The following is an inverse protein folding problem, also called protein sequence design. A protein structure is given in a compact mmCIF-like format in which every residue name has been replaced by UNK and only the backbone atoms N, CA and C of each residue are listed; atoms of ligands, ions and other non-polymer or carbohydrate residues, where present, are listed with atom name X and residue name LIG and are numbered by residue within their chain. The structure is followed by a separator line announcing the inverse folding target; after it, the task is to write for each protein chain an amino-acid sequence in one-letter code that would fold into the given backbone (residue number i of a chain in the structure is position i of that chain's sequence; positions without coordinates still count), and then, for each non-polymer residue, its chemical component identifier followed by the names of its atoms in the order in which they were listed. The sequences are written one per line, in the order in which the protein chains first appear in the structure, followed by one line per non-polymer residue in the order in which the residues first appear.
data_IF_447220549456
#
_entry.id   IF_447220549456
#
_cell.length_a   1.000
_cell.length_b   1.000
_cell.length_c   1.000
_cell.angle_alpha   90.00
_cell.angle_beta   90.00
_cell.angle_gamma   90.00
#
_symmetry.space_group_name_H-M   'P 1'
#
loop_
_entity.id
_entity.type
_entity.pdbx_description
1 polymer ?
#
# COMPACT_ATOMS: atom_id res chain seq x y z
N UNK A 1 -6.22 -14.48 -56.53
CA UNK A 1 -6.22 -14.80 -55.04
C UNK A 1 -5.00 -14.22 -54.85
N UNK A 2 -4.65 -14.08 -53.71
CA UNK A 2 -3.25 -13.26 -53.02
C UNK A 2 -2.49 -14.37 -52.70
N UNK A 3 -1.09 -14.52 -51.95
CA UNK A 3 -0.23 -13.08 -51.56
C UNK A 3 1.22 -13.27 -51.86
N UNK A 4 2.40 -12.31 -51.70
CA UNK A 4 2.42 -11.82 -50.64
C UNK A 4 3.76 -10.61 -51.06
N UNK A 5 4.07 -9.68 -50.78
CA UNK A 5 4.11 -9.31 -48.79
C UNK A 5 5.23 -9.63 -47.98
N UNK A 6 6.29 -8.70 -48.56
CA UNK A 6 7.38 -8.80 -47.50
C UNK A 6 7.55 -7.93 -46.53
N UNK A 7 7.73 -7.71 -45.42
CA UNK A 7 7.95 -6.42 -44.54
C UNK A 7 9.18 -5.94 -44.39
N UNK A 8 9.99 -4.78 -44.25
CA UNK A 8 11.10 -4.16 -43.91
C UNK A 8 10.94 -3.74 -42.96
N UNK A 9 11.28 -4.53 -41.82
CA UNK A 9 11.22 -4.26 -40.45
C UNK A 9 12.72 -2.79 -39.92
N UNK A 10 11.96 -1.57 -40.06
CA UNK A 10 12.77 -0.53 -40.13
C UNK A 10 13.06 -0.64 -38.21
N UNK A 11 14.19 -1.34 -37.90
CA UNK A 11 14.33 -0.99 -36.31
C UNK A 11 15.50 0.48 -36.39
N UNK A 12 14.35 1.59 -35.99
CA UNK A 12 15.27 2.64 -35.33
C UNK A 12 16.41 2.60 -34.59
N UNK A 13 17.61 2.34 -35.04
CA UNK A 13 18.61 2.87 -33.95
C UNK A 13 18.76 4.11 -33.71
N UNK A 14 18.30 4.40 -32.11
CA UNK A 14 17.99 5.72 -31.87
C UNK A 14 20.10 6.42 -31.59
N UNK A 15 20.08 7.45 -33.09
CA UNK A 15 21.70 7.87 -32.68
C UNK A 15 21.40 8.37 -31.29
N UNK A 16 22.79 8.63 -30.91
CA UNK A 16 23.28 9.56 -29.60
C UNK A 16 23.54 10.58 -29.96
N UNK A 17 22.93 11.68 -30.45
CA UNK A 17 22.79 12.81 -30.59
C UNK A 17 21.46 13.69 -30.47
N UNK A 18 20.02 12.71 -30.75
CA UNK A 18 19.00 14.14 -30.30
C UNK A 18 18.90 14.69 -29.19
N UNK A 19 18.40 15.42 -29.30
CA UNK A 19 17.81 16.16 -27.92
C UNK A 19 15.99 16.11 -28.01
N UNK A 20 15.68 15.83 -26.69
CA UNK A 20 14.53 15.66 -26.87
C UNK A 20 13.62 16.59 -27.19
N UNK A 21 12.87 16.69 -28.20
CA UNK A 21 12.29 18.12 -28.90
C UNK A 21 10.76 17.59 -28.48
N UNK A 22 9.63 18.72 -28.02
CA UNK A 22 8.31 18.51 -28.58
C UNK A 22 8.00 19.40 -29.33
N UNK A 23 7.90 19.51 -30.62
CA UNK A 23 7.34 20.88 -31.49
C UNK A 23 6.00 20.87 -31.48
N UNK A 24 5.24 22.33 -31.92
CA UNK A 24 4.47 22.91 -31.60
C UNK A 24 3.03 21.53 -32.67
N UNK A 25 3.83 21.14 -33.76
CA UNK A 25 2.98 20.50 -34.57
C UNK A 25 2.06 19.63 -33.79
N UNK A 26 2.68 18.93 -33.00
CA UNK A 26 2.22 17.78 -32.12
C UNK A 26 1.07 17.73 -31.29
N UNK A 27 0.81 19.53 -31.19
CA UNK A 27 -0.92 19.38 -30.64
C UNK A 27 -1.46 19.92 -31.19
N UNK A 28 -1.48 19.58 -32.65
CA UNK A 28 -2.67 19.85 -34.13
C UNK A 28 -2.91 20.98 -34.00
N UNK A 29 -2.28 22.04 -34.19
CA UNK A 29 -3.00 23.91 -34.37
C UNK A 29 -3.55 24.33 -34.80
N UNK A 30 -4.10 23.66 -35.90
CA UNK A 30 -4.67 24.09 -37.38
C UNK A 30 -6.35 24.15 -37.10
N UNK A 31 -7.23 24.14 -36.22
CA UNK A 31 -8.68 23.63 -35.60
C UNK A 31 -8.11 24.99 -34.53
N UNK A 32 -7.28 24.85 -33.68
CA UNK A 32 -7.59 25.74 -32.77
C UNK A 32 -7.71 27.25 -32.41
N UNK A 33 -8.87 27.61 -31.87
CA UNK A 33 -9.06 29.21 -31.54
C UNK A 33 -7.82 29.64 -30.75
N UNK A 34 -7.05 30.95 -30.79
CA UNK A 34 -6.07 32.00 -30.65
C UNK A 34 -5.52 31.27 -29.06
N UNK A 35 -6.68 31.35 -27.89
CA UNK A 35 -6.29 30.84 -26.80
C UNK A 35 -6.07 29.24 -26.60
N UNK A 36 -6.26 28.58 -27.30
CA UNK A 36 -6.06 27.02 -27.32
C UNK A 36 -4.63 27.07 -27.69
N UNK A 37 -4.36 28.15 -28.56
CA UNK A 37 -2.83 27.75 -29.66
C UNK A 37 -1.45 28.52 -28.37
N UNK A 38 -2.42 29.37 -28.07
CA UNK A 38 -1.34 30.17 -26.83
C UNK A 38 -1.09 28.94 -25.40
N UNK A 39 -1.73 28.12 -25.24
CA UNK A 39 -1.79 27.53 -24.05
C UNK A 39 -0.46 26.05 -24.60
N UNK A 40 -0.68 25.70 -25.95
CA UNK A 40 -0.27 24.87 -26.44
C UNK A 40 1.46 25.60 -26.70
N UNK A 41 1.39 26.55 -27.14
CA UNK A 41 2.92 27.19 -26.69
C UNK A 41 3.44 26.90 -25.49
N UNK A 42 2.54 27.46 -24.37
CA UNK A 42 3.29 27.66 -22.99
C UNK A 42 3.49 26.41 -22.58
N UNK A 43 2.76 25.34 -23.05
CA UNK A 43 3.08 24.35 -22.01
C UNK A 43 4.35 23.34 -23.30
N UNK A 44 4.62 23.70 -24.73
CA UNK A 44 5.78 23.50 -25.19
C UNK A 44 7.25 24.12 -24.86
N UNK A 45 6.78 25.55 -24.37
CA UNK A 45 8.13 26.12 -23.89
C UNK A 45 8.50 25.80 -22.47
N UNK A 46 7.27 25.14 -21.71
CA UNK A 46 7.72 25.10 -20.19
C UNK A 46 8.20 23.43 -20.12
N UNK A 47 7.84 22.51 -20.98
CA UNK A 47 8.44 21.35 -21.17
C UNK A 47 10.11 21.54 -21.80
N UNK A 48 9.92 22.52 -22.77
CA UNK A 48 12.09 22.69 -23.32
C UNK A 48 12.67 23.51 -22.19
N UNK A 49 11.44 24.00 -21.37
CA UNK A 49 12.57 24.87 -19.86
C UNK A 49 13.09 23.47 -18.77
N UNK A 50 11.96 23.00 -18.50
CA UNK A 50 12.30 21.74 -17.25
C UNK A 50 13.27 20.37 -17.90
N UNK A 51 13.03 19.92 -19.59
CA UNK A 51 13.93 18.49 -19.85
C UNK A 51 15.23 18.60 -19.72
N UNK A 52 15.84 19.16 -19.49
CA UNK A 52 16.78 19.55 -19.32
C UNK A 52 17.24 18.89 -17.74
N UNK A 53 16.67 19.11 -16.89
CA UNK A 53 16.66 18.74 -15.44
C UNK A 53 16.37 17.45 -15.41
N UNK A 54 15.60 16.55 -15.93
CA UNK A 54 14.76 15.47 -16.48
C UNK A 54 16.34 14.32 -17.20
N UNK A 55 15.67 12.79 -16.75
CA UNK A 55 16.41 11.86 -17.29
C UNK A 55 16.01 11.87 -18.94
N UNK A 56 16.66 11.44 -19.49
CA UNK A 56 16.20 11.49 -21.28
C UNK A 56 15.14 10.41 -21.20
N UNK A 57 15.13 9.41 -20.88
CA UNK A 57 13.63 8.21 -20.81
C UNK A 57 12.60 8.94 -20.33
N UNK A 58 12.54 9.57 -19.50
CA UNK A 58 11.48 10.02 -18.70
C UNK A 58 11.33 11.43 -19.53
N UNK A 59 12.08 12.64 -20.07
CA UNK A 59 12.02 13.45 -20.89
C UNK A 59 11.18 13.06 -22.13
N UNK A 60 11.50 11.63 -22.70
CA UNK A 60 11.01 11.06 -23.71
C UNK A 60 9.17 10.88 -23.24
N UNK A 61 8.88 10.13 -22.40
CA UNK A 61 7.77 10.08 -22.16
C UNK A 61 7.10 11.21 -21.78
N UNK A 62 7.66 11.95 -20.81
CA UNK A 62 6.54 13.14 -20.72
C UNK A 62 5.84 14.02 -22.72
N UNK A 63 6.98 13.74 -23.17
CA UNK A 63 6.89 14.53 -24.83
C UNK A 63 5.65 14.18 -25.34
N UNK A 64 5.63 12.26 -25.10
CA UNK A 64 4.71 11.51 -25.40
C UNK A 64 3.77 11.41 -24.76
N UNK A 65 3.74 12.26 -23.57
CA UNK A 65 2.10 12.53 -22.79
C UNK A 65 1.19 13.41 -23.16
N UNK A 66 2.31 14.30 -23.41
CA UNK A 66 1.64 16.05 -23.48
C UNK A 66 0.24 15.93 -24.54
N UNK A 67 1.16 15.65 -25.94
CA UNK A 67 -0.02 15.71 -27.12
C UNK A 67 -1.18 14.93 -26.68
N UNK A 68 -1.18 13.74 -26.48
CA UNK A 68 -2.32 12.53 -25.81
C UNK A 68 -3.37 13.49 -24.76
N UNK A 69 -2.81 13.90 -23.69
CA UNK A 69 -2.79 14.94 -22.38
C UNK A 69 -4.01 15.60 -22.86
N UNK A 70 -3.52 16.41 -24.11
CA UNK A 70 -4.06 18.19 -24.61
C UNK A 70 -5.02 17.28 -25.33
N UNK A 71 -5.04 16.20 -26.26
CA UNK A 71 -6.58 16.13 -26.76
C UNK A 71 -7.61 15.39 -25.90
N UNK A 72 -7.26 15.20 -25.19
CA UNK A 72 -8.30 14.73 -24.03
C UNK A 72 -8.53 15.79 -23.63
N UNK A 73 -8.03 16.83 -23.10
CA UNK A 73 -9.03 18.02 -22.21
C UNK A 73 -9.48 18.92 -23.70
N UNK A 74 -9.32 19.02 -24.81
CA UNK A 74 -9.95 20.25 -25.91
C UNK A 74 -11.51 19.48 -25.47
N UNK A 75 -11.45 18.10 -26.03
CA UNK A 75 -12.94 17.89 -26.01
C UNK A 75 -13.82 18.14 -24.84
N UNK A 76 -13.64 18.19 -24.02
CA UNK A 76 -13.93 18.34 -22.21
C UNK A 76 -13.99 19.77 -22.14
N UNK A 77 -15.31 20.71 -21.98
CA UNK A 77 -15.93 22.12 -21.79
C UNK A 77 -15.10 22.29 -20.37
N UNK A 78 -13.70 21.95 -20.07
CA UNK A 78 -13.36 22.29 -18.61
C UNK A 78 -13.21 24.24 -18.55
N UNK A 79 -13.35 24.39 -17.30
CA UNK A 79 -13.55 25.55 -17.05
C UNK A 79 -12.36 25.53 -15.83
N UNK A 80 -12.20 24.81 -15.26
CA UNK A 80 -11.77 24.77 -13.76
C UNK A 80 -10.62 23.38 -13.68
N UNK A 81 -9.51 23.33 -13.28
CA UNK A 81 -8.85 22.13 -12.57
C UNK A 81 -9.44 20.87 -12.26
N UNK A 82 -10.72 21.05 -11.47
CA UNK A 82 -10.93 20.46 -10.32
C UNK A 82 -11.76 19.55 -11.60
N UNK A 83 -12.39 19.90 -12.63
CA UNK A 83 -13.58 18.84 -13.44
C UNK A 83 -12.33 17.69 -14.37
N UNK A 84 -10.98 17.94 -14.47
CA UNK A 84 -10.39 17.57 -14.43
C UNK A 84 -10.08 16.08 -14.52
N UNK A 85 -9.71 15.29 -15.64
CA UNK A 85 -9.51 13.74 -14.82
C UNK A 85 -8.06 13.33 -14.09
N UNK A 86 -7.27 13.80 -14.63
CA UNK A 86 -6.06 14.39 -13.97
C UNK A 86 -5.85 14.61 -12.18
N UNK A 87 -7.18 15.38 -11.77
CA UNK A 87 -6.98 16.64 -10.74
C UNK A 87 -7.40 15.48 -10.00
N UNK A 88 -8.82 14.77 -10.59
CA UNK A 88 -9.57 13.75 -9.50
C UNK A 88 -8.45 12.71 -9.44
N UNK A 89 -7.78 11.76 -9.95
CA UNK A 89 -6.40 10.83 -9.84
C UNK A 89 -5.56 11.31 -9.13
N UNK A 90 -5.16 12.82 -9.45
CA UNK A 90 -3.69 13.06 -8.06
C UNK A 90 -4.86 13.72 -6.67
N UNK A 91 -6.03 14.30 -6.69
CA UNK A 91 -6.57 14.26 -5.25
C UNK A 91 -7.07 12.91 -4.71
N UNK A 92 -6.72 11.90 -5.58
CA UNK A 92 -8.02 10.66 -4.79
C UNK A 92 -9.20 10.82 -4.38
N UNK A 93 -10.04 10.61 -5.43
CA UNK A 93 -11.63 10.31 -4.80
C UNK A 93 -12.17 9.01 -4.22
N UNK A 94 -12.81 9.29 -2.89
CA UNK A 94 -13.48 8.06 -2.74
C UNK A 94 -12.74 6.82 -1.71
N UNK A 95 -12.50 5.53 -2.37
CA UNK A 95 -11.67 4.90 -1.69
C UNK A 95 -10.47 4.64 -2.64
N UNK A 96 -10.05 5.29 -3.74
CA UNK A 96 -8.92 5.19 -5.11
C UNK A 96 -8.03 5.82 -4.40
N UNK A 97 -6.83 5.68 -4.39
CA UNK A 97 -5.28 6.18 -3.53
C UNK A 97 -5.20 7.60 -4.72
N UNK A 98 -4.29 8.42 -4.18
CA UNK A 98 -3.75 9.33 -4.66
C UNK A 98 -2.78 8.79 -6.10
N UNK A 99 -2.83 9.15 -7.25
CA UNK A 99 -1.65 8.77 -8.34
C UNK A 99 -1.63 10.23 -8.54
N UNK A 100 -0.16 10.31 -7.87
CA UNK A 100 0.71 11.28 -7.25
C UNK A 100 2.09 11.18 -9.02
N UNK A 101 1.15 11.29 -10.14
CA UNK A 101 1.85 10.82 -11.20
C UNK A 101 2.41 12.92 -11.99
N UNK A 102 3.60 12.22 -12.23
CA UNK A 102 4.73 13.54 -12.64
C UNK A 102 3.87 14.78 -14.12
N UNK A 103 3.58 13.43 -15.02
CA UNK A 103 2.74 14.03 -16.20
C UNK A 103 1.81 14.58 -15.67
N UNK A 104 0.92 14.12 -14.78
CA UNK A 104 -0.49 14.74 -14.68
C UNK A 104 -0.28 16.06 -13.73
N UNK A 105 0.76 16.28 -13.11
CA UNK A 105 0.64 17.49 -12.08
C UNK A 105 1.65 18.42 -13.10
N UNK A 106 2.36 18.46 -13.92
CA UNK A 106 3.27 19.15 -14.85
C UNK A 106 1.76 19.68 -15.70
N UNK A 107 1.30 18.51 -16.29
CA UNK A 107 -0.02 19.27 -17.21
C UNK A 107 -1.22 20.28 -17.10
N UNK A 108 -1.61 19.46 -15.33
CA UNK A 108 -2.39 21.06 -14.51
C UNK A 108 -1.89 21.91 -14.46
N UNK A 109 -0.53 22.39 -14.14
CA UNK A 109 0.07 23.39 -13.86
C UNK A 109 0.51 24.30 -15.28
N UNK A 110 0.89 23.76 -15.89
CA UNK A 110 0.86 24.39 -17.47
C UNK A 110 -0.17 24.26 -18.20
N UNK A 111 -1.44 23.94 -17.78
CA UNK A 111 -2.94 24.44 -18.30
C UNK A 111 -3.41 25.34 -17.87
N UNK A 112 -3.21 25.48 -16.37
CA UNK A 112 -4.07 26.59 -15.32
C UNK A 112 -3.25 27.60 -14.37
N UNK A 113 -1.66 27.53 -15.12
CA UNK A 113 -0.94 28.02 -14.19
C UNK A 113 -0.01 27.60 -12.75
N UNK A 114 0.68 27.50 -12.19
CA UNK A 114 1.81 26.78 -11.07
C UNK A 114 0.83 27.68 -9.67
N UNK A 115 0.22 29.07 -9.65
CA UNK A 115 -0.24 29.72 -8.65
C UNK A 115 -1.77 29.18 -8.41
N UNK A 116 -2.32 28.58 -9.41
CA UNK A 116 -4.16 28.32 -9.25
C UNK A 116 -3.97 27.84 -7.89
N UNK A 117 -5.34 27.97 -7.51
CA UNK A 117 -5.89 27.64 -6.27
C UNK A 117 -5.82 26.46 -5.84
N UNK A 118 -6.60 25.93 -6.38
CA UNK A 118 -7.38 24.47 -6.53
C UNK A 118 -6.27 23.70 -6.53
N UNK A 119 -4.86 24.02 -6.87
CA UNK A 119 -3.59 23.14 -7.18
C UNK A 119 -2.71 23.37 -6.11
N UNK A 120 -3.38 23.82 -4.64
CA UNK A 120 -2.53 23.65 -3.80
C UNK A 120 -2.32 22.67 -2.89
N UNK A 121 -3.54 21.99 -2.99
CA UNK A 121 -3.13 20.48 -2.13
C UNK A 121 -2.85 19.63 -3.14
N UNK A 122 -2.60 19.34 -4.10
CA UNK A 122 -1.99 18.51 -4.90
C UNK A 122 -0.55 18.99 -5.21
N UNK A 123 -0.08 20.32 -5.22
CA UNK A 123 1.48 21.06 -5.04
C UNK A 123 1.97 20.76 -3.17
N UNK A 124 1.13 20.08 -2.38
CA UNK A 124 1.94 19.66 -0.94
C UNK A 124 1.73 18.81 -1.14
N UNK A 125 1.23 17.75 -1.67
CA UNK A 125 1.14 16.21 -2.16
C UNK A 125 2.21 15.60 -2.54
N UNK A 126 2.91 16.30 -3.74
CA UNK A 126 3.75 16.04 -4.68
C UNK A 126 5.01 16.70 -3.82
N UNK A 127 5.02 18.13 -3.14
CA UNK A 127 6.12 18.23 -2.01
C UNK A 127 6.48 17.25 -1.33
N UNK A 128 5.47 16.69 -0.89
CA UNK A 128 6.03 15.81 0.31
C UNK A 128 6.09 14.66 -0.06
N UNK A 129 6.29 13.97 -1.72
CA UNK A 129 6.24 12.56 -2.56
C UNK A 129 7.79 13.01 -2.08
N UNK A 130 8.74 14.10 -3.11
CA UNK A 130 9.43 14.20 -3.74
C UNK A 130 10.72 14.76 -2.76
N UNK A 131 9.99 15.30 -1.41
CA UNK A 131 11.16 15.75 -0.19
C UNK A 131 11.33 17.23 -0.62
N UNK A 132 10.48 17.64 -2.04
CA UNK A 132 11.21 19.20 -1.94
C UNK A 132 9.99 20.01 -2.35
N UNK A 133 10.18 21.61 -2.13
CA UNK A 133 9.37 22.59 -2.46
C UNK A 133 8.78 22.96 -4.23
N UNK A 134 8.02 23.00 -4.84
CA UNK A 134 7.47 23.09 -5.75
C UNK A 134 7.11 24.67 -5.44
N UNK A 135 7.37 25.50 -6.27
CA UNK A 135 7.29 27.03 -6.16
C UNK A 135 6.10 27.56 -6.91
N UNK A 136 5.78 28.65 -7.02
CA UNK A 136 4.05 29.00 -6.86
C UNK A 136 4.11 29.32 -8.29
N UNK A 137 5.56 30.18 -8.54
CA UNK A 137 5.79 31.58 -9.31
C UNK A 137 5.76 30.67 -10.97
N UNK A 138 6.51 29.25 -10.87
CA UNK A 138 6.94 28.51 -12.32
C UNK A 138 7.07 27.64 -11.96
N UNK A 139 7.08 26.24 -13.21
CA UNK A 139 6.62 25.15 -12.95
C UNK A 139 7.97 24.61 -12.92
N UNK A 140 8.43 23.32 -11.97
CA UNK A 140 9.67 22.93 -11.86
C UNK A 140 9.22 21.68 -11.74
N UNK A 141 11.05 20.82 -12.59
CA UNK A 141 11.58 19.80 -12.23
C UNK A 141 12.36 19.76 -10.94
N UNK A 142 12.55 18.91 -10.05
CA UNK A 142 13.41 19.12 -9.07
C UNK A 142 14.71 18.38 -9.68
N UNK A 143 15.86 19.19 -9.34
CA UNK A 143 17.31 18.76 -10.03
C UNK A 143 17.52 18.09 -8.67
N UNK A 144 19.02 17.50 -9.10
CA UNK A 144 20.26 16.40 -7.70
C UNK A 144 19.48 15.22 -7.12
N UNK A 145 18.04 15.31 -8.05
CA UNK A 145 17.66 13.59 -7.45
C UNK A 145 18.13 12.50 -8.26
N UNK A 146 18.84 11.35 -7.75
CA UNK A 146 19.34 10.46 -8.06
C UNK A 146 18.39 9.61 -9.48
N UNK A 147 18.47 9.12 -10.93
CA UNK A 147 18.11 8.79 -11.76
C UNK A 147 17.13 7.53 -11.39
N UNK A 148 17.19 6.77 -10.58
CA UNK A 148 16.27 5.70 -10.27
C UNK A 148 15.01 6.14 -9.35
N UNK A 149 15.58 7.12 -8.94
CA UNK A 149 14.67 7.75 -7.52
C UNK A 149 13.71 8.97 -8.16
N UNK A 150 14.36 9.73 -9.21
CA UNK A 150 13.33 10.47 -10.33
C UNK A 150 12.41 9.26 -11.26
N UNK A 151 12.84 8.23 -11.69
CA UNK A 151 12.22 7.13 -12.36
C UNK A 151 10.85 7.14 -11.59
N UNK A 152 10.85 6.49 -10.08
CA UNK A 152 9.93 6.01 -8.88
C UNK A 152 9.25 7.12 -8.76
N UNK A 153 9.76 8.58 -8.63
CA UNK A 153 9.34 9.77 -8.10
C UNK A 153 7.88 9.95 -9.03
N UNK A 154 8.74 10.26 -10.52
CA UNK A 154 7.84 10.71 -11.39
C UNK A 154 6.40 9.83 -11.73
N UNK A 155 6.86 8.86 -11.52
CA UNK A 155 5.34 7.61 -11.48
C UNK A 155 4.38 7.42 -10.52
N UNK A 156 4.43 8.51 -9.73
CA UNK A 156 4.46 8.78 -8.28
C UNK A 156 4.33 7.31 -7.01
N UNK A 157 5.48 6.66 -7.71
CA UNK A 157 5.97 5.56 -6.10
C UNK A 157 6.49 5.99 -5.27
N UNK A 158 5.84 5.53 -4.43
CA UNK A 158 6.68 5.94 -3.24
C UNK A 158 8.05 5.55 -3.14
N UNK A 159 9.33 6.21 -2.58
CA UNK A 159 10.42 6.03 -2.28
C UNK A 159 10.32 4.35 -2.21
N UNK A 160 10.74 3.28 -2.74
CA UNK A 160 11.42 1.66 -2.41
C UNK A 160 12.58 2.14 -1.78
N UNK A 161 11.95 2.06 -0.27
CA UNK A 161 13.21 1.59 0.74
C UNK A 161 14.15 1.71 0.17
N UNK A 162 15.41 2.00 0.23
CA UNK A 162 17.00 1.18 -0.28
C UNK A 162 16.72 0.11 0.84
N UNK A 163 16.86 -1.57 -0.32
CA UNK A 163 16.33 -2.48 0.77
C UNK A 163 17.34 -2.29 2.23
N UNK A 164 16.63 -2.77 3.04
CA UNK A 164 17.96 -3.29 4.72
C UNK A 164 18.87 -3.61 4.01
N UNK A 165 18.83 -5.07 3.61
CA UNK A 165 20.07 -5.06 2.58
C UNK A 165 21.32 -4.86 2.30
N UNK A 166 20.93 -3.88 1.35
CA UNK A 166 21.91 -2.98 1.31
C UNK A 166 22.19 -1.72 1.39
N UNK A 167 21.23 -1.63 2.64
CA UNK A 167 21.91 -0.21 3.38
C UNK A 167 22.54 -0.66 4.82
N UNK A 168 22.25 -2.10 4.90
CA UNK A 168 23.46 -3.14 5.44
C UNK A 168 24.93 -3.34 5.12
N UNK A 169 24.63 -3.94 3.84
CA UNK A 169 25.69 -3.95 2.79
C UNK A 169 26.94 -3.18 2.80
N UNK A 170 26.11 -1.82 2.87
CA UNK A 170 27.18 -0.63 2.77
C UNK A 170 27.69 0.01 4.12
N UNK A 171 26.99 -0.15 5.00
CA UNK A 171 27.38 -0.33 6.37
C UNK A 171 28.42 -1.32 7.20
N UNK A 172 27.99 -2.79 6.43
CA UNK A 172 29.07 -3.69 7.27
C UNK A 172 30.43 -3.48 6.42
N UNK A 173 30.49 -2.72 4.84
CA UNK A 173 31.43 -2.50 3.57
C UNK A 173 32.44 -1.09 4.22
N UNK A 174 31.87 -0.16 4.94
CA UNK A 174 32.16 0.77 5.91
C UNK A 174 33.01 0.32 7.08
N UNK A 175 32.03 -0.57 7.74
CA UNK A 175 32.50 -1.07 9.00
C UNK A 175 33.95 -2.08 8.60
N UNK A 176 34.17 -2.73 7.67
CA UNK A 176 35.23 -3.89 6.97
C UNK A 176 36.56 -2.84 6.94
N UNK A 177 36.15 -1.62 5.97
CA UNK A 177 37.14 -0.79 5.44
C UNK A 177 37.91 0.07 6.59
N UNK A 178 37.35 -0.09 8.07
CA UNK A 178 37.60 0.81 9.22
C UNK A 178 38.47 -0.06 10.42
N UNK A 179 38.04 -1.32 10.14
CA UNK A 179 38.36 -2.81 10.84
C UNK A 179 39.77 -3.25 10.12
N UNK A 180 39.71 -3.11 9.04
CA UNK A 180 40.83 -3.97 7.90
C UNK A 180 42.44 -3.53 8.37
N UNK A 181 43.55 -4.44 8.80
CA UNK A 181 44.65 -4.46 8.96
C UNK A 181 45.35 -3.86 7.76
N UNK A 182 45.13 -2.54 8.01
CA UNK A 182 45.85 -1.75 6.55
C UNK A 182 45.24 0.00 5.95
N UNK A 183 45.06 0.12 7.51
CA UNK A 183 44.19 2.16 7.66
C UNK A 183 44.33 2.55 6.59
N UNK A 184 42.91 2.43 5.51
CA UNK A 184 42.67 3.73 4.23
C UNK A 184 42.12 4.63 5.61
N UNK A 185 42.55 5.96 4.93
CA UNK A 185 42.14 6.69 5.73
C UNK A 185 40.60 6.85 5.35
N UNK A 186 40.04 7.28 6.75
CA UNK A 186 38.52 7.43 6.97
C UNK A 186 37.87 8.48 6.15
N UNK A 187 39.13 9.03 5.16
CA UNK A 187 38.50 10.35 4.51
C UNK A 187 38.40 9.05 3.14
N UNK A 188 39.22 7.90 2.82
CA UNK A 188 39.17 7.32 1.50
C UNK A 188 38.02 6.01 1.69
N UNK A 189 37.74 5.54 3.19
CA UNK A 189 36.31 5.17 3.16
C UNK A 189 34.81 5.86 3.08
N UNK A 190 35.04 6.99 3.20
CA UNK A 190 33.93 8.10 3.01
C UNK A 190 34.02 8.35 1.35
N UNK A 191 34.91 8.64 0.65
CA UNK A 191 35.39 8.59 -1.09
C UNK A 191 34.80 7.84 -1.83
N UNK A 192 34.88 6.18 -1.49
CA UNK A 192 34.55 5.21 -2.22
C UNK A 192 33.09 4.61 -1.35
N UNK A 193 32.96 4.88 0.03
CA UNK A 193 31.34 4.43 0.02
C UNK A 193 30.23 5.20 0.52
N UNK A 194 30.45 6.89 0.63
CA UNK A 194 29.69 8.20 0.91
C UNK A 194 29.97 9.19 0.04
N UNK A 195 30.49 9.52 -0.99
CA UNK A 195 30.67 10.74 -1.93
C UNK A 195 30.15 11.97 -1.66
N UNK A 196 29.30 11.57 -1.53
CA UNK A 196 28.13 12.98 -1.33
C UNK A 196 28.10 13.67 0.11
N UNK A 197 28.79 13.09 0.67
CA UNK A 197 29.44 13.35 2.23
C UNK A 197 30.64 15.11 2.08
N UNK A 198 31.18 14.40 1.24
CA UNK A 198 32.33 15.56 1.19
C UNK A 198 32.37 16.74 0.33
N UNK A 199 31.17 17.16 -0.90
CA UNK A 199 30.78 17.92 -1.25
C UNK A 199 29.91 18.56 -0.51
N UNK A 200 29.31 18.80 0.70
CA UNK A 200 28.72 19.30 1.44
C UNK A 200 28.75 19.99 2.16
N UNK A 201 28.74 21.45 2.46
CA UNK A 201 28.97 22.04 3.30
C UNK A 201 28.20 22.56 4.17
N UNK A 202 27.97 21.30 5.47
CA UNK A 202 26.67 21.04 6.55
C UNK A 202 27.19 22.44 7.10
N UNK A 203 26.39 22.99 7.92
CA UNK A 203 25.67 24.02 8.65
C UNK A 203 26.23 23.60 10.06
N UNK A 204 26.77 23.56 10.64
CA UNK A 204 26.79 23.08 12.33
C UNK A 204 25.48 22.64 13.16
N UNK A 205 24.81 23.92 12.48
CA UNK A 205 23.30 23.64 13.02
C UNK A 205 22.23 22.54 13.01
N UNK A 206 22.80 22.14 11.44
CA UNK A 206 22.06 20.96 10.92
C UNK A 206 22.71 20.16 11.54
N UNK A 207 23.77 19.53 12.09
CA UNK A 207 24.13 18.46 12.46
C UNK A 207 23.47 18.49 13.92
N UNK A 208 23.58 19.58 14.77
CA UNK A 208 22.64 19.87 16.43
C UNK A 208 21.54 19.38 16.34
N UNK A 209 20.42 20.21 15.11
CA UNK A 209 19.31 20.15 14.44
C UNK A 209 18.90 18.29 14.33
N UNK A 210 19.80 17.60 13.74
CA UNK A 210 19.73 16.00 13.58
C UNK A 210 20.15 15.37 14.69
N UNK A 211 20.83 16.05 15.42
CA UNK A 211 21.37 14.84 16.77
C UNK A 211 19.94 15.39 17.76
N UNK A 212 19.53 16.68 18.29
CA UNK A 212 18.05 16.15 18.84
C UNK A 212 16.87 15.55 17.90
N UNK A 213 16.70 15.64 16.73
CA UNK A 213 15.79 14.93 16.17
C UNK A 213 15.70 13.36 16.57
N UNK A 214 16.93 13.36 16.40
CA UNK A 214 17.37 11.60 16.23
C UNK A 214 17.37 11.04 17.18
N UNK A 215 18.01 11.80 19.20
CA UNK A 215 17.34 11.19 20.51
C UNK A 215 15.72 11.28 20.67
N UNK A 216 14.87 12.27 20.17
CA UNK A 216 13.89 12.37 20.31
C UNK A 216 13.32 11.39 19.73
N UNK A 217 13.15 11.08 18.75
CA UNK A 217 12.90 9.59 18.18
C UNK A 217 13.41 8.36 19.19
N UNK A 218 14.85 8.25 19.39
CA UNK A 218 15.00 7.10 20.21
C UNK A 218 14.30 6.98 21.28
N UNK A 219 14.10 8.12 22.25
CA UNK A 219 13.18 8.64 23.11
C UNK A 219 11.22 7.61 22.57
N UNK A 220 11.09 8.13 21.82
CA UNK A 220 9.58 7.63 21.03
C UNK A 220 9.96 5.93 21.23
N UNK A 221 10.71 5.96 20.95
CA UNK A 221 11.44 4.38 20.55
C UNK A 221 11.20 3.11 21.10
N UNK A 222 11.55 4.13 22.42
CA UNK A 222 11.76 3.34 24.11
C UNK A 222 10.58 3.79 24.77
N UNK A 223 10.15 4.83 24.73
CA UNK A 223 8.52 4.64 25.12
C UNK A 223 7.38 3.48 24.29
N UNK A 224 7.35 3.59 22.92
CA UNK A 224 6.99 2.43 22.51
C UNK A 224 6.96 0.94 23.11
N UNK A 225 8.31 0.96 22.94
CA UNK A 225 8.78 -0.72 23.37
C UNK A 225 8.06 -0.86 24.71
N UNK A 226 7.96 0.62 26.04
CA UNK A 226 7.82 -0.43 27.30
C UNK A 226 6.35 -0.19 26.92
N UNK A 227 5.36 0.81 25.95
CA UNK A 227 3.96 0.12 25.60
C UNK A 227 3.95 -1.21 25.25
N UNK A 228 4.66 -1.67 24.01
CA UNK A 228 4.47 -3.19 23.82
C UNK A 228 4.89 -3.80 24.64
N UNK A 229 5.75 -3.86 25.79
CA UNK A 229 6.16 -5.25 26.52
C UNK A 229 4.81 -4.88 27.56
N UNK A 230 4.09 -3.55 27.63
CA UNK A 230 3.44 -3.94 28.96
C UNK A 230 1.55 -4.39 28.03
N UNK A 231 1.77 -4.14 26.68
CA UNK A 231 0.63 -4.53 26.06
C UNK A 231 0.66 -5.93 26.05
N UNK A 232 1.66 -6.97 25.66
CA UNK A 232 2.07 -7.92 25.94
C UNK A 232 1.77 -8.93 27.48
N UNK A 233 2.25 -8.50 28.17
CA UNK A 233 1.89 -8.64 29.72
C UNK A 233 0.64 -8.69 29.83
N UNK A 234 -0.59 -7.84 29.58
CA UNK A 234 -1.96 -7.83 29.25
C UNK A 234 -2.19 -9.07 28.74
N UNK A 235 -1.50 -9.35 27.53
CA UNK A 235 -2.25 -10.58 26.54
C UNK A 235 -2.04 -11.57 27.56
N UNK A 236 -1.06 -12.01 27.64
CA UNK A 236 -0.18 -12.96 28.73
C UNK A 236 -1.85 -13.42 30.60
N UNK A 237 -1.69 -12.54 30.56
CA UNK A 237 -2.62 -12.33 31.39
C UNK A 237 -4.22 -12.79 31.52
N UNK A 238 -4.68 -12.07 30.39
CA UNK A 238 -5.71 -12.22 29.88
C UNK A 238 -5.98 -13.69 29.33
N UNK A 239 -5.15 -14.34 28.85
CA UNK A 239 -4.62 -15.54 28.13
C UNK A 239 -5.06 -16.99 28.82
N UNK A 240 -4.27 -16.58 30.33
CA UNK A 240 -4.26 -16.97 31.77
C UNK A 240 -5.96 -17.73 31.84
N UNK A 241 -6.44 -15.72 32.24
CA UNK A 241 -7.93 -16.29 32.74
C UNK A 241 -8.71 -17.23 31.30
N UNK A 242 -8.63 -16.80 30.16
CA UNK A 242 -8.95 -17.26 29.30
C UNK A 242 -8.73 -19.30 29.61
N UNK A 243 -7.91 -19.29 29.78
CA UNK A 243 -7.65 -21.05 29.86
C UNK A 243 -8.43 -21.64 31.64
N UNK A 244 -8.66 -20.81 32.23
CA UNK A 244 -9.15 -21.33 33.09
C UNK A 244 -10.69 -20.91 33.61
N UNK A 245 -10.96 -19.92 32.74
CA UNK A 245 -12.27 -20.17 32.02
C UNK A 245 -13.00 -21.25 31.20
N UNK A 246 -11.68 -21.90 30.40
CA UNK A 246 -11.92 -22.91 29.53
C UNK A 246 -12.10 -24.53 30.44
N UNK A 247 -11.08 -24.52 31.21
CA UNK A 247 -11.05 -25.18 32.45
C UNK A 247 -12.38 -26.03 33.25
N UNK A 248 -12.37 -24.67 34.01
CA UNK A 248 -13.83 -24.18 34.88
C UNK A 248 -15.15 -25.17 33.57
N UNK A 249 -15.28 -24.46 32.69
CA UNK A 249 -16.45 -24.95 31.39
C UNK A 249 -16.32 -26.44 31.34
N UNK A 250 -14.90 -26.88 30.87
CA UNK A 250 -14.96 -28.42 30.67
C UNK A 250 -15.37 -29.19 31.98
N UNK A 251 -14.94 -28.80 33.57
CA UNK A 251 -15.43 -29.64 34.78
C UNK A 251 -16.84 -29.41 34.69
N UNK A 252 -17.59 -28.33 34.52
CA UNK A 252 -19.34 -28.06 34.40
C UNK A 252 -20.26 -28.83 33.69
N UNK A 253 -19.34 -28.95 32.37
CA UNK A 253 -20.11 -29.76 30.96
C UNK A 253 -19.86 -31.54 31.68
N UNK A 254 -18.25 -31.95 31.98
CA UNK A 254 -18.44 -33.06 32.52
C UNK A 254 -18.96 -33.45 34.05
N UNK A 255 -19.48 -32.60 34.86
CA UNK A 255 -20.44 -32.86 35.57
C UNK A 255 -21.68 -32.89 35.38
N UNK A 256 -22.41 -31.95 34.81
CA UNK A 256 -23.74 -32.08 33.69
C UNK A 256 -23.74 -33.43 33.16
N UNK A 257 -22.89 -34.45 32.10
CA UNK A 257 -23.13 -34.90 31.76
C UNK A 257 -23.00 -36.85 32.56
N UNK A 258 -22.34 -36.30 33.61
CA UNK A 258 -22.60 -37.15 34.76
C UNK A 258 -23.84 -37.65 35.05
N UNK A 259 -24.59 -36.05 35.60
CA UNK A 259 -26.10 -36.00 36.43
C UNK A 259 -26.81 -36.37 35.25
N UNK A 260 -26.57 -36.04 33.71
CA UNK A 260 -27.78 -36.42 32.93
C UNK A 260 -27.95 -38.04 32.50
N UNK A 261 -26.33 -38.28 32.40
CA UNK A 261 -26.36 -40.60 32.85
C UNK A 261 -27.31 -40.41 33.82
N UNK A 262 -27.09 -40.22 34.58
CA UNK A 262 -27.31 -40.52 36.02
C UNK A 262 -29.19 -40.40 36.19
N UNK A 263 -29.46 -39.61 35.43
CA UNK A 263 -30.53 -39.09 35.56
C UNK A 263 -31.51 -39.83 33.85
N UNK A 264 -30.97 -40.71 33.01
CA UNK A 264 -31.54 -41.72 32.34
C UNK A 264 -31.41 -42.54 32.29
N UNK A 265 -30.50 -43.70 33.56
CA UNK A 265 -30.78 -44.75 34.06
C UNK A 265 -31.83 -44.00 35.19
N UNK A 266 -32.31 -43.56 35.85
CA UNK A 266 -33.38 -43.66 36.53
C UNK A 266 -34.64 -43.25 36.00
N UNK A 267 -34.61 -43.15 34.85
CA UNK A 267 -35.91 -42.74 33.73
C UNK A 267 -36.17 -44.18 33.15
N UNK A 268 -35.02 -45.13 32.83
CA UNK A 268 -35.09 -46.20 32.05
C UNK A 268 -35.59 -47.48 33.51
N UNK A 269 -35.44 -47.23 34.50
CA UNK A 269 -35.94 -47.80 35.58
C UNK A 269 -37.13 -47.85 36.12
N UNK A 270 -37.73 -46.11 35.66
CA UNK A 270 -39.49 -45.93 36.00
C UNK A 270 -40.16 -46.67 34.50
N UNK A 271 -39.66 -46.60 33.33
CA UNK A 271 -39.90 -47.25 32.38
C UNK A 271 -40.33 -48.75 32.41
N UNK A 272 -39.27 -49.29 32.78
CA UNK A 272 -39.35 -50.77 33.12
C UNK A 272 -40.44 -50.99 34.36
N UNK A 273 -40.14 -50.14 35.39
CA UNK A 273 -41.42 -50.87 36.43
C UNK A 273 -42.97 -50.49 35.62
N UNK A 274 -42.75 -49.44 34.91
CA UNK A 274 -43.94 -48.82 34.75
C UNK A 274 -44.68 -50.07 33.18
N UNK A 275 -43.82 -50.33 32.74
CA UNK A 275 -43.83 -51.83 31.65
C UNK A 275 -44.61 -52.90 32.08
N UNK A 276 -43.63 -53.23 33.47
CA UNK A 276 -44.03 -54.51 34.03
C UNK A 276 -45.75 -54.40 35.17
N UNK A 277 -45.74 -53.04 35.35
CA UNK A 277 -47.51 -52.63 36.41
C UNK A 277 -48.53 -52.60 34.43
N UNK A 278 -48.04 -52.36 33.60
CA UNK A 278 -48.80 -52.41 32.63
C UNK A 278 -49.12 -53.78 32.13
N UNK A 279 -47.94 -54.67 32.26
CA UNK A 279 -47.93 -55.81 32.37
C UNK A 279 -49.26 -56.92 33.20
N UNK A 280 -48.74 -56.49 34.57
CA UNK A 280 -49.72 -57.12 35.24
C UNK A 280 -50.89 -56.89 35.34
N UNK A 281 -51.39 -55.00 34.97
CA UNK A 281 -52.66 -55.31 34.62
C UNK A 281 -53.53 -55.32 33.34
N UNK A 282 -52.66 -55.87 32.35
CA UNK A 282 -53.06 -56.41 30.80
C UNK A 282 -53.20 -57.87 31.04
N UNK A 283 -52.35 -58.66 32.17
CA UNK A 283 -52.48 -60.32 32.21
C UNK A 283 -53.96 -60.55 32.61
N UNK A 284 -54.83 -61.19 31.92
CA UNK A 284 -56.34 -61.70 31.63
C UNK A 284 -56.28 -62.69 32.89
N UNK A 285 -56.65 -61.66 34.23
CA UNK A 285 -56.63 -62.01 35.53
C UNK A 285 -58.23 -62.74 36.00
N UNK A 286 -58.90 -63.97 35.15
CA UNK A 286 -60.19 -64.41 34.76
C UNK A 286 -60.72 -65.53 35.40
N UNK A 287 -59.96 -66.66 34.39
CA UNK A 287 -60.18 -68.18 34.73
C UNK A 287 -60.39 -69.07 35.77
N UNK A 288 -62.06 -68.81 35.95
CA UNK A 288 -62.47 -69.72 36.96
C UNK A 288 -62.25 -71.23 36.70
N UNK A 289 -61.23 -71.83 37.37
CA UNK A 289 -61.30 -73.26 37.67
C UNK A 289 -62.44 -73.71 37.84
N UNK A 290 -63.02 -74.45 37.10
CA UNK A 290 -64.23 -75.34 37.59
C UNK A 290 -63.84 -76.39 37.96
N UNK A 291 -63.29 -76.99 38.86
CA UNK A 291 -63.48 -77.96 39.33
C UNK A 291 -64.86 -78.72 39.13
N UNK A 292 -65.56 -79.57 38.57
CA UNK A 292 -66.66 -79.92 38.28
C UNK A 292 -66.41 -81.65 38.04
N UNK A 293 -66.60 -82.29 39.80
CA UNK A 293 -66.78 -83.80 39.38
C UNK A 293 -66.95 -85.04 38.13
N UNK A 294 -65.61 -85.67 38.13
CA UNK A 294 -66.17 -86.73 37.97
C UNK A 294 -67.17 -87.62 38.53
N UNK A 295 -68.67 -88.22 37.42
CA UNK A 295 -69.09 -89.32 37.93
C UNK A 295 -69.55 -89.51 36.78
N UNK A 296 -69.33 -91.02 37.25
CA UNK A 296 -70.12 -92.27 36.81
C UNK A 296 -70.95 -92.28 35.18
N UNK A 297 -71.02 -92.62 34.11
CA UNK A 297 -71.38 -93.98 33.36
C UNK A 297 -70.72 -94.80 32.57
N UNK A 298 -70.50 -95.61 32.22
CA UNK A 298 -70.22 -96.73 31.25
C UNK A 298 -68.44 -97.21 31.19
#
# INVERSE_FOLDING_TARGET
MPPANESTGESSRLEPGTSVELPISAFKPGDLVIYNQSRAHHITFTFNCIKHHMDKVLAIELAEFLPKAWEQSLFSKIKSPDEHEFYRKLRGTGRNQKELYYPYWFFLVAVWGPSHPSLTNIRNDMAALWGVVFPKAHIHYPDGILVERQKALFHGGRESSTPLCEIQRRAQGFKAAIEGVGRPSVIEAVTQYAPALLNKPLPTDDVESLHRKLKDTQEQLQKTQGQLKETQKRLQETNGELQETRKKLKNDIETSNKELSATNLRVDKVVDTCALVLSILTTPGGEKRKAKSEQDEA
#
